data_IF_774726485430
#
_entry.id   IF_774726485430
#
_cell.length_a   1.000
_cell.length_b   1.000
_cell.length_c   1.000
_cell.angle_alpha   90.00
_cell.angle_beta   90.00
_cell.angle_gamma   90.00
#
_symmetry.space_group_name_H-M   'P 1'
#
loop_
_entity.id
_entity.type
_entity.pdbx_description
1 polymer ?
#
# COMPACT_ATOMS: atom_id res chain seq x y z
N UNK A 1 -0.35 -5.84 -2.03
CA UNK A 1 -0.21 -6.44 -0.91
C UNK A 1 1.50 -6.93 -0.83
N UNK A 2 1.64 -8.26 -1.34
CA UNK A 2 3.27 -8.83 -0.74
C UNK A 2 4.30 -7.99 -0.64
N UNK A 3 4.65 -6.75 -1.41
CA UNK A 3 5.19 -5.76 -1.54
C UNK A 3 5.21 -4.99 -0.35
N UNK A 4 4.10 -4.49 0.20
CA UNK A 4 3.67 -3.40 1.10
C UNK A 4 4.07 -4.28 2.14
N UNK A 5 3.69 -5.45 2.36
CA UNK A 5 4.41 -6.22 3.38
C UNK A 5 5.89 -6.15 3.65
N UNK A 6 6.90 -6.41 3.16
CA UNK A 6 7.86 -6.03 2.40
C UNK A 6 8.46 -4.87 2.86
N UNK A 7 7.36 -3.67 3.26
CA UNK A 7 7.60 -2.50 3.42
C UNK A 7 7.30 -2.15 4.61
N UNK A 8 6.97 -3.09 5.56
CA UNK A 8 6.73 -3.33 6.96
C UNK A 8 5.46 -2.39 7.32
N UNK A 9 4.15 -2.91 6.30
CA UNK A 9 3.10 -2.40 6.49
C UNK A 9 2.39 -4.19 7.21
N UNK A 10 1.55 -4.01 8.01
CA UNK A 10 1.02 -5.75 8.50
C UNK A 10 -0.83 -5.46 7.92
N UNK A 11 -1.05 -6.85 8.08
CA UNK A 11 -2.03 -7.02 7.40
C UNK A 11 -2.36 -7.75 6.03
N UNK A 12 -3.48 -7.71 5.09
CA UNK A 12 -4.34 -7.18 5.23
C UNK A 12 -5.32 -7.52 6.28
N UNK A 13 -5.95 -6.68 6.72
CA UNK A 13 -7.29 -6.28 7.85
C UNK A 13 -8.34 -6.68 6.60
N UNK A 14 -9.91 -6.63 7.40
CA UNK A 14 -11.24 -6.94 6.35
C UNK A 14 -11.62 -5.87 7.64
N UNK A 15 -11.86 -4.63 6.93
CA UNK A 15 -13.31 -3.66 7.54
C UNK A 15 -14.55 -4.50 6.83
N UNK A 16 -15.55 -3.44 7.46
CA UNK A 16 -16.94 -3.54 7.03
C UNK A 16 -17.28 -3.70 5.09
N UNK A 17 -16.08 -2.89 4.75
CA UNK A 17 -16.19 -2.49 2.94
C UNK A 17 -15.32 -2.61 1.88
N UNK A 18 -14.25 -2.43 2.65
CA UNK A 18 -12.84 -2.42 2.30
C UNK A 18 -11.78 -2.89 2.86
N UNK A 19 -10.70 -4.00 2.25
CA UNK A 19 -9.20 -4.41 3.05
C UNK A 19 -8.62 -2.94 3.09
N UNK A 20 -7.47 -3.25 4.46
CA UNK A 20 -6.57 -1.79 4.65
C UNK A 20 -5.68 -2.50 5.20
N UNK A 21 -4.20 -1.77 5.05
CA UNK A 21 -2.96 -2.54 5.40
C UNK A 21 -2.88 -1.35 6.61
N UNK A 22 -1.87 -1.40 7.71
CA UNK A 22 -1.68 -0.83 8.88
C UNK A 22 -0.23 -0.61 8.54
N UNK A 23 0.24 1.22 8.70
CA UNK A 23 1.82 0.97 8.99
C UNK A 23 2.06 2.26 10.34
N UNK A 24 2.38 1.09 12.29
CA UNK A 24 2.36 1.84 12.85
C UNK A 24 0.59 2.71 13.19
N UNK A 25 0.94 3.67 13.35
CA UNK A 25 -0.43 4.36 13.54
C UNK A 25 -1.30 4.71 12.45
N UNK A 26 -1.08 4.76 11.06
CA UNK A 26 -1.23 4.62 10.28
C UNK A 26 -2.12 3.66 9.19
N UNK A 27 -3.31 3.85 8.74
CA UNK A 27 -3.97 3.35 7.95
C UNK A 27 -4.27 3.67 6.60
N UNK A 28 -4.01 2.45 5.42
CA UNK A 28 -3.97 2.63 4.10
C UNK A 28 -5.38 1.81 3.44
N UNK A 29 -6.23 2.12 3.06
CA UNK A 29 -7.40 1.68 2.31
C UNK A 29 -6.88 0.58 1.10
N UNK A 30 -6.96 -0.45 0.87
CA UNK A 30 -6.49 -1.11 -0.32
C UNK A 30 -8.17 -1.34 -1.34
N UNK A 31 -7.98 -0.93 -2.48
CA UNK A 31 -8.97 -0.97 -3.32
C UNK A 31 -9.55 -2.64 -3.40
N UNK A 32 -10.69 -3.30 -3.33
CA UNK A 32 -10.99 -4.16 -3.24
C UNK A 32 -10.87 -5.09 -4.69
N UNK A 33 -10.54 -4.40 -6.16
CA UNK A 33 -10.45 -4.52 -7.09
C UNK A 33 -9.62 -5.86 -7.62
N UNK A 34 -9.43 -6.34 -8.34
CA UNK A 34 -8.83 -8.08 -8.84
C UNK A 34 -7.66 -7.53 -9.52
N UNK A 35 -7.62 -6.24 -10.42
CA UNK A 35 -6.86 -5.05 -11.43
C UNK A 35 -7.29 -3.78 -10.72
N UNK A 36 -5.97 -3.05 -10.36
CA UNK A 36 -5.75 -2.12 -10.29
C UNK A 36 -5.34 -0.81 -11.80
N UNK A 37 -6.41 0.02 -12.07
CA UNK A 37 -5.87 0.69 -12.83
C UNK A 37 -4.58 1.43 -12.65
N UNK A 38 -3.76 1.69 -13.27
CA UNK A 38 -2.06 2.74 -13.28
C UNK A 38 -2.09 3.48 -12.63
N UNK A 39 -3.64 4.30 -12.42
CA UNK A 39 -3.64 5.92 -11.72
C UNK A 39 -3.78 5.46 -10.01
N UNK A 40 -4.91 4.51 -9.80
CA UNK A 40 -5.04 3.91 -8.56
C UNK A 40 -3.99 3.07 -7.77
N UNK A 41 -2.58 2.30 -8.73
CA UNK A 41 -1.26 2.29 -8.12
C UNK A 41 -0.90 3.11 -8.03
N UNK A 42 -0.60 4.25 -8.87
CA UNK A 42 0.19 5.01 -8.69
C UNK A 42 -0.24 5.94 -6.92
N UNK A 43 -1.45 6.08 -7.12
CA UNK A 43 -2.13 6.69 -6.44
C UNK A 43 -1.45 6.24 -4.73
N UNK A 44 -1.76 5.07 -4.55
CA UNK A 44 -2.05 4.13 -3.20
C UNK A 44 0.06 3.94 -3.06
N UNK A 45 0.97 4.29 -3.86
CA UNK A 45 2.60 4.54 -3.39
C UNK A 45 2.69 5.35 -3.14
N UNK A 46 2.16 6.85 -3.58
CA UNK A 46 1.98 8.04 -2.83
C UNK A 46 1.56 8.22 -1.67
N UNK A 47 0.80 7.29 -1.01
CA UNK A 47 -0.31 7.83 0.06
C UNK A 47 0.98 6.41 0.94
N UNK A 48 1.33 5.68 0.67
CA UNK A 48 2.38 4.41 1.09
C UNK A 48 3.66 5.73 1.44
N UNK A 49 4.50 6.40 0.55
CA UNK A 49 5.41 6.71 0.75
C UNK A 49 5.52 8.02 1.79
N UNK A 50 4.10 8.89 1.56
CA UNK A 50 3.74 9.83 2.68
C UNK A 50 3.63 9.02 4.16
N UNK A 51 3.32 8.13 4.24
CA UNK A 51 2.95 6.99 5.71
C UNK A 51 4.30 6.84 5.77
N UNK A 52 5.20 6.50 5.25
CA UNK A 52 6.65 5.71 5.34
C UNK A 52 7.46 7.10 6.38
N UNK A 53 7.30 7.83 5.27
CA UNK A 53 7.55 9.48 4.77
C UNK A 53 9.30 9.36 4.40
N UNK A 54 9.37 8.47 3.47
CA UNK A 54 10.55 8.19 2.40
C UNK A 54 10.14 7.72 1.07
N UNK A 55 10.62 8.28 -0.32
CA UNK A 55 10.24 8.04 -1.73
C UNK A 55 10.59 6.15 -1.69
N UNK A 56 9.69 5.97 -2.56
CA UNK A 56 9.77 4.50 -2.77
C UNK A 56 10.18 4.74 -4.00
N UNK A 57 11.62 4.62 -5.13
CA UNK A 57 11.86 4.42 -6.34
C UNK A 57 11.36 3.13 -7.09
N UNK A 58 11.45 3.53 -8.19
CA UNK A 58 10.60 2.29 -9.24
C UNK A 58 11.21 1.13 -9.07
N UNK A 59 12.51 1.22 -8.75
CA UNK A 59 13.67 0.43 -9.02
C UNK A 59 13.14 -0.40 -7.61
N UNK A 60 13.10 0.27 -6.29
CA UNK A 60 13.05 -0.38 -5.50
C UNK A 60 11.91 -1.25 -5.15
N UNK A 61 10.59 -0.45 -5.67
CA UNK A 61 9.51 -1.32 -5.52
C UNK A 61 9.30 -2.24 -6.41
N UNK A 62 10.49 -2.67 -7.76
CA UNK A 62 10.42 -3.94 -8.70
C UNK A 62 11.11 -4.83 -7.92
N UNK A 63 12.04 -4.24 -6.67
CA UNK A 63 13.04 -5.22 -5.79
C UNK A 63 12.26 -6.07 -4.80
N UNK A 64 11.00 -5.60 -4.37
CA UNK A 64 10.33 -6.00 -3.72
C UNK A 64 9.04 -7.33 -3.97
#
# INVERSE_FOLDING_TARGET
>A
MRRLRKLGFDGPFSGTRHKFIVYQQYCLTIPSNDEYSVPQLRMMIREAEEIIGSEITVDEWNRL
#
